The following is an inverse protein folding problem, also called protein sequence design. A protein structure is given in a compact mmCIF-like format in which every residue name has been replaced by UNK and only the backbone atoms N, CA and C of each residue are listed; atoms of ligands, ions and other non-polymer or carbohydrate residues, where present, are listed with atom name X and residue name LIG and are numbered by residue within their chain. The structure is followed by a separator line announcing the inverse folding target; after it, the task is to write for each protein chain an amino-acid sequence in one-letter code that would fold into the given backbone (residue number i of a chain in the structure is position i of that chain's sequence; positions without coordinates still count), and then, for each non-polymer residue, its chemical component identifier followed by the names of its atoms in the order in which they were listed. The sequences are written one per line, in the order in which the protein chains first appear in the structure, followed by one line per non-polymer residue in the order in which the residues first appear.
data_IF_901191531626
#
_entry.id   IF_901191531626
#
_cell.length_a   1.000
_cell.length_b   1.000
_cell.length_c   1.000
_cell.angle_alpha   90.00
_cell.angle_beta   90.00
_cell.angle_gamma   90.00
#
_symmetry.space_group_name_H-M   'P 1'
#
loop_
_entity.id
_entity.type
_entity.pdbx_description
1 polymer ?
#
# COMPACT_ATOMS: atom_id res chain seq x y z
N UNK A 1 -18.31 14.50 3.35
CA UNK A 1 -17.23 14.10 3.60
C UNK A 1 -15.97 15.13 2.49
N UNK A 2 -15.24 15.38 3.38
CA UNK A 2 -14.20 15.94 2.70
C UNK A 2 -13.03 15.44 1.82
N UNK A 3 -11.69 15.59 0.94
CA UNK A 3 -11.04 14.72 0.18
C UNK A 3 -10.01 14.64 1.62
N UNK A 4 -9.81 15.44 1.98
CA UNK A 4 -8.30 15.47 3.56
C UNK A 4 -8.82 14.43 4.51
N UNK A 5 -10.33 14.36 4.76
CA UNK A 5 -10.57 13.38 6.00
C UNK A 5 -10.95 12.07 5.32
N UNK A 6 -11.36 11.99 4.15
CA UNK A 6 -11.14 10.76 3.43
C UNK A 6 -9.63 9.73 3.33
N UNK A 7 -8.79 11.05 2.63
CA UNK A 7 -7.61 10.31 2.40
C UNK A 7 -7.25 10.08 4.20
N UNK A 8 -7.08 10.87 5.05
CA UNK A 8 -7.04 10.33 6.60
C UNK A 8 -7.39 8.85 7.15
N UNK A 9 -8.25 8.64 6.48
CA UNK A 9 -9.11 7.10 6.57
C UNK A 9 -8.47 6.28 5.68
N UNK A 10 -8.25 6.59 4.65
CA UNK A 10 -7.33 5.86 3.32
C UNK A 10 -6.13 5.64 3.95
N UNK A 11 -5.50 6.64 4.32
CA UNK A 11 -3.54 6.24 4.98
C UNK A 11 -3.68 5.22 6.15
N UNK A 12 -4.69 5.21 7.31
CA UNK A 12 -5.05 4.16 8.07
C UNK A 12 -5.00 2.87 7.38
N UNK A 13 -6.28 2.63 6.62
CA UNK A 13 -6.58 1.26 5.86
C UNK A 13 -5.59 1.06 5.17
N UNK A 14 -4.44 1.83 4.34
CA UNK A 14 -3.21 1.38 3.61
C UNK A 14 -2.27 0.95 4.73
N UNK A 15 -2.08 1.57 5.37
CA UNK A 15 -1.21 1.43 6.80
C UNK A 15 -1.10 0.19 7.35
N UNK A 16 -2.40 -0.72 7.94
CA UNK A 16 -3.23 -1.90 8.30
C UNK A 16 -2.79 -2.66 7.09
N UNK A 17 -3.15 -2.51 6.20
CA UNK A 17 -3.28 -3.92 5.34
C UNK A 17 -1.53 -4.19 4.99
N UNK A 18 -0.67 -3.02 4.47
CA UNK A 18 0.69 -3.27 4.81
C UNK A 18 1.36 -3.77 5.65
N UNK A 19 0.58 -3.76 6.86
CA UNK A 19 1.10 -4.19 8.19
C UNK A 19 0.97 -5.51 8.43
N UNK A 20 -0.55 -6.12 7.97
CA UNK A 20 -1.03 -7.26 7.29
C UNK A 20 -0.30 -8.20 7.03
N UNK A 21 -0.19 -7.70 5.03
CA UNK A 21 0.91 -8.33 4.54
C UNK A 21 2.45 -8.51 4.79
N UNK A 22 3.31 -7.95 5.05
CA UNK A 22 4.61 -8.11 5.77
C UNK A 22 4.33 -9.12 6.98
N UNK A 23 3.32 -9.07 7.74
CA UNK A 23 3.17 -9.78 8.69
C UNK A 23 2.94 -11.11 8.53
N UNK A 24 2.25 -11.31 7.57
CA UNK A 24 1.32 -13.15 7.08
C UNK A 24 2.50 -13.24 5.90
N UNK A 25 3.16 -12.66 5.57
CA UNK A 25 4.39 -12.63 4.62
C UNK A 25 5.65 -13.05 5.63
N UNK A 26 6.04 -12.42 6.80
CA UNK A 26 7.33 -12.97 7.86
C UNK A 26 6.29 -14.59 8.63
N UNK A 27 5.12 -14.89 8.76
CA UNK A 27 4.57 -15.67 9.39
C UNK A 27 4.70 -16.78 8.39
N UNK A 28 4.05 -16.52 6.79
CA UNK A 28 4.32 -17.56 6.28
C UNK A 28 5.63 -18.29 5.99
N UNK A 29 7.11 -17.61 5.87
CA UNK A 29 7.90 -18.19 6.09
C UNK A 29 8.47 -18.71 7.17
N UNK A 30 7.56 -18.77 8.17
CA UNK A 30 7.93 -19.27 9.68
C UNK A 30 7.30 -20.17 9.79
N UNK A 31 6.33 -20.85 9.10
CA UNK A 31 4.61 -21.55 9.28
C UNK A 31 4.47 -22.73 8.04
N UNK A 32 5.08 -22.46 6.54
CA UNK A 32 4.88 -23.47 5.64
C UNK A 32 5.73 -23.56 4.83
N UNK A 33 5.84 -25.12 4.75
CA UNK A 33 7.30 -25.38 4.59
C UNK A 33 7.59 -24.98 3.00
N UNK A 34 8.44 -25.12 2.22
CA UNK A 34 9.40 -24.96 0.94
C UNK A 34 9.83 -23.72 0.76
N UNK A 35 10.44 -23.57 -0.31
CA UNK A 35 11.40 -21.65 -0.45
C UNK A 35 9.78 -20.95 -0.63
N UNK A 36 10.74 -19.71 -0.96
CA UNK A 36 9.95 -18.83 -2.04
C UNK A 36 10.13 -19.25 -3.24
N UNK A 37 10.77 -19.83 -3.70
CA UNK A 37 10.92 -20.41 -5.07
C UNK A 37 10.26 -21.28 -5.48
N UNK A 38 9.85 -22.34 -4.55
CA UNK A 38 8.82 -23.57 -4.78
C UNK A 38 7.64 -22.76 -4.80
N UNK A 39 7.19 -21.80 -3.82
CA UNK A 39 5.59 -21.05 -3.74
C UNK A 39 5.63 -19.97 -5.29
N UNK A 40 6.65 -19.58 -5.82
CA UNK A 40 6.52 -18.94 -6.75
C UNK A 40 6.29 -19.89 -8.56
N UNK A 41 6.63 -20.87 -8.30
CA UNK A 41 6.49 -21.82 -9.80
C UNK A 41 4.96 -22.65 -9.07
N UNK A 42 4.78 -22.66 -7.81
CA UNK A 42 3.12 -23.10 -7.89
C UNK A 42 2.14 -22.06 -8.62
N UNK A 43 2.73 -20.59 -8.01
CA UNK A 43 2.02 -19.17 -8.47
C UNK A 43 1.49 -19.36 -10.42
N UNK A 44 3.07 -19.60 -10.81
CA UNK A 44 3.23 -19.85 -12.51
C UNK A 44 2.54 -21.24 -12.77
N UNK A 45 2.73 -22.24 -11.66
CA UNK A 45 2.23 -23.36 -12.67
C UNK A 45 0.48 -23.31 -12.80
N UNK A 46 -0.01 -21.75 -12.16
CA UNK A 46 -1.63 -21.64 -12.41
C UNK A 46 -2.20 -21.34 -13.71
N UNK A 47 -0.59 -21.05 -14.66
CA UNK A 47 -0.84 -20.11 -15.89
C UNK A 47 -2.02 -19.09 -15.95
N UNK A 48 -2.19 -18.30 -14.79
CA UNK A 48 -2.67 -17.13 -14.67
C UNK A 48 -2.23 -15.90 -16.13
N UNK A 49 -3.24 -15.41 -16.14
CA UNK A 49 -3.58 -14.56 -17.60
C UNK A 49 -2.58 -13.10 -17.24
N UNK A 50 -2.00 -12.61 -17.99
CA UNK A 50 -0.77 -11.37 -18.12
C UNK A 50 -1.58 -9.98 -17.45
N UNK A 51 -3.27 -10.18 -17.84
CA UNK A 51 -3.72 -9.20 -17.24
C UNK A 51 -4.12 -9.07 -15.74
N UNK A 52 -4.20 -10.70 -15.16
CA UNK A 52 -4.74 -10.96 -14.18
C UNK A 52 -3.51 -10.66 -12.97
N UNK A 53 -2.38 -11.17 -13.33
CA UNK A 53 -0.66 -10.65 -13.19
C UNK A 53 -0.90 -9.13 -13.04
N UNK A 54 -1.01 -8.76 -13.84
CA UNK A 54 -0.38 -6.89 -13.60
C UNK A 54 -1.45 -6.69 -12.94
N UNK A 55 -3.19 -6.74 -12.84
CA UNK A 55 -3.58 -6.33 -12.24
C UNK A 55 -3.49 -6.19 -9.96
N UNK A 56 -2.87 -8.07 -10.11
CA UNK A 56 -2.41 -8.29 -8.96
C UNK A 56 -1.24 -7.26 -8.13
N UNK A 57 -0.01 -7.36 -9.40
CA UNK A 57 1.46 -6.41 -9.29
C UNK A 57 0.58 -5.10 -8.36
N UNK A 58 -0.34 -4.22 -9.32
CA UNK A 58 -0.88 -3.03 -9.11
C UNK A 58 -1.99 -3.04 -8.18
N UNK A 59 -2.33 -4.49 -7.31
CA UNK A 59 -2.86 -3.75 -6.50
C UNK A 59 -2.37 -3.86 -4.74
N UNK A 60 -1.25 -5.15 -4.88
CA UNK A 60 -0.13 -4.74 -4.19
C UNK A 60 0.97 -3.43 -3.78
N UNK A 61 1.24 -2.65 -4.97
CA UNK A 61 1.94 -1.80 -5.20
C UNK A 61 1.14 -0.27 -5.03
N UNK A 62 0.00 -0.02 -5.05
CA UNK A 62 -1.31 0.81 -4.65
C UNK A 62 -0.92 1.24 -3.59
N UNK A 63 -1.92 0.14 -2.63
CA UNK A 63 -1.53 1.13 -1.13
C UNK A 63 0.13 0.89 -0.54
N UNK A 64 0.80 0.65 -1.02
CA UNK A 64 2.23 1.33 -0.96
C UNK A 64 2.82 2.31 -1.25
N UNK A 65 2.35 2.93 -2.55
CA UNK A 65 2.40 4.48 -2.87
C UNK A 65 1.82 5.32 -2.57
N UNK A 66 0.10 4.65 -2.25
CA UNK A 66 -0.41 5.84 -1.81
C UNK A 66 0.05 6.54 -0.40
N UNK A 67 0.73 5.05 0.84
CA UNK A 67 0.67 5.21 2.26
C UNK A 67 2.21 5.93 1.86
N UNK A 68 3.08 6.15 1.05
CA UNK A 68 4.19 6.41 1.25
C UNK A 68 4.04 8.04 1.11
N UNK A 69 3.39 8.29 -0.08
CA UNK A 69 3.49 9.97 -0.31
C UNK A 69 2.31 10.48 0.47
N UNK A 70 1.36 9.75 0.77
CA UNK A 70 0.74 10.44 1.83
C UNK A 70 1.44 10.54 3.14
N UNK A 71 2.16 9.55 3.24
CA UNK A 71 3.30 9.63 4.23
C UNK A 71 4.17 11.18 4.72
N UNK A 72 4.58 11.04 3.35
CA UNK A 72 5.62 11.94 2.70
C UNK A 72 4.51 13.89 3.86
N UNK A 73 3.30 13.61 2.74
CA UNK A 73 2.47 15.06 3.19
C UNK A 73 2.35 15.35 4.52
N UNK A 74 2.03 13.85 5.32
CA UNK A 74 2.38 13.95 7.02
C UNK A 74 3.08 14.52 7.88
N UNK A 75 4.56 13.95 7.56
CA UNK A 75 6.26 14.67 7.87
C UNK A 75 6.45 15.86 7.56
N UNK A 76 5.51 16.29 5.92
CA UNK A 76 5.82 17.79 5.93
C UNK A 76 4.87 18.64 6.45
N UNK A 77 3.34 18.17 7.43
CA UNK A 77 2.83 18.81 8.19
C UNK A 77 3.42 18.76 9.48
N UNK A 78 4.09 17.91 10.01
CA UNK A 78 5.06 17.98 11.09
C UNK A 78 5.75 18.85 11.25
N UNK A 79 6.36 19.55 10.12
CA UNK A 79 7.17 20.60 9.94
C UNK A 79 6.78 22.40 9.90
N UNK A 80 4.87 21.56 10.45
CA UNK A 80 3.99 22.91 10.37
C UNK A 80 3.90 23.83 8.87
N UNK A 81 4.19 22.75 7.64
CA UNK A 81 4.12 23.40 6.50
C UNK A 81 2.51 22.75 5.88
N UNK A 82 1.94 23.74 4.58
CA UNK A 82 1.16 23.22 4.10
C UNK A 82 -0.23 23.64 4.59
N UNK A 83 -0.15 23.90 5.93
CA UNK A 83 -1.42 23.84 6.86
C UNK A 83 -3.04 24.48 6.59
N UNK A 84 -2.72 25.82 5.45
CA UNK A 84 -4.12 26.38 5.17
C UNK A 84 -4.85 25.44 4.13
N UNK A 85 -6.19 25.83 4.03
CA UNK A 85 -6.93 24.67 3.52
C UNK A 85 -6.96 24.51 2.13
N UNK A 86 -6.38 25.57 1.53
CA UNK A 86 -6.21 25.25 -0.27
C UNK A 86 -5.11 24.26 -0.51
N UNK A 87 -4.06 24.37 0.74
CA UNK A 87 -2.64 23.86 0.37
C UNK A 87 -3.00 21.95 0.73
N UNK A 88 -3.89 22.27 1.84
CA UNK A 88 -4.34 20.62 2.14
C UNK A 88 -5.60 20.09 0.87
N UNK A 89 -6.22 20.35 0.04
CA UNK A 89 -6.68 20.03 -0.94
C UNK A 89 -5.60 20.04 -2.23
N UNK A 90 -4.60 20.82 -2.07
CA UNK A 90 -3.88 20.97 -3.46
C UNK A 90 -2.52 19.90 -2.98
N UNK A 91 -2.06 19.47 -1.86
CA UNK A 91 -1.25 18.59 -1.67
C UNK A 91 -1.95 17.00 -1.87
N UNK A 92 -3.75 17.07 -1.70
CA UNK A 92 -4.15 15.70 -1.47
C UNK A 92 -4.58 15.57 -3.03
N UNK A 93 -4.35 16.08 -4.15
CA UNK A 93 -4.65 15.88 -5.49
C UNK A 93 -3.23 15.69 -5.99
N UNK A 94 -2.29 16.20 -6.05
CA UNK A 94 -0.75 15.91 -6.41
C UNK A 94 -0.44 14.70 -5.69
#
# INVERSE_FOLDING_TARGET
WSLPMAMSICHRGTGMALSAGVSLFGLSALLIPGNFESHLELVKSLCLGPSLIYTAKFALVFPLMYHTWNGIRHLVWDLGKGLKIPQLYQSGVA
#
